data_IF_916818547041
#
_entry.id   IF_916818547041
#
_cell.length_a   1.000
_cell.length_b   1.000
_cell.length_c   1.000
_cell.angle_alpha   90.00
_cell.angle_beta   90.00
_cell.angle_gamma   90.00
#
_symmetry.space_group_name_H-M   'P 1'
#
loop_
_entity.id
_entity.type
_entity.pdbx_description
1 polymer ?
#
# COMPACT_ATOMS: atom_id res chain seq x y z
N UNK A 1 5.55 -21.90 -1.26
CA UNK A 1 5.66 -23.18 -2.23
C UNK A 1 4.81 -22.70 -3.84
N UNK A 2 4.40 -22.21 -4.33
CA UNK A 2 4.39 -21.75 -6.01
C UNK A 2 6.01 -21.25 -6.36
N UNK A 3 6.51 -19.95 -5.77
CA UNK A 3 7.50 -19.26 -6.07
C UNK A 3 8.71 -20.91 -6.13
N UNK A 4 8.80 -21.58 -5.60
CA UNK A 4 10.17 -22.83 -5.69
C UNK A 4 9.40 -23.54 -6.76
N UNK A 5 8.39 -23.87 -7.30
CA UNK A 5 8.06 -24.64 -8.03
C UNK A 5 7.88 -24.09 -9.43
N UNK A 6 7.67 -23.10 -9.24
CA UNK A 6 8.29 -21.60 -10.76
C UNK A 6 9.83 -21.94 -10.97
N UNK A 7 10.75 -21.67 -9.61
CA UNK A 7 11.96 -21.85 -9.98
C UNK A 7 12.54 -23.27 -10.80
N UNK A 8 12.17 -24.61 -9.78
CA UNK A 8 12.15 -25.79 -10.53
C UNK A 8 11.72 -26.04 -12.44
N UNK A 9 10.82 -25.68 -12.11
CA UNK A 9 10.64 -25.85 -13.98
C UNK A 9 10.80 -24.64 -14.66
N UNK A 10 11.71 -23.47 -14.32
CA UNK A 10 12.15 -22.36 -15.10
C UNK A 10 13.23 -23.36 -15.52
N UNK A 11 13.31 -22.98 -17.23
CA UNK A 11 14.49 -23.12 -18.09
C UNK A 11 15.54 -22.58 -18.12
N UNK A 12 15.80 -22.08 -16.89
CA UNK A 12 17.33 -21.72 -16.54
C UNK A 12 17.53 -22.55 -15.90
N UNK A 13 16.99 -23.13 -14.73
CA UNK A 13 17.26 -24.29 -13.89
C UNK A 13 17.43 -25.54 -14.45
N UNK A 14 16.72 -25.82 -15.65
CA UNK A 14 16.94 -26.88 -16.60
C UNK A 14 17.88 -27.06 -17.07
N UNK A 15 18.23 -26.21 -17.85
CA UNK A 15 19.43 -25.89 -18.72
C UNK A 15 20.68 -26.56 -18.67
N UNK A 16 21.49 -26.93 -19.78
CA UNK A 16 22.61 -27.11 -19.23
C UNK A 16 23.76 -26.37 -18.83
N UNK A 17 24.64 -26.49 -17.82
CA UNK A 17 25.65 -25.40 -17.73
C UNK A 17 26.50 -24.88 -19.06
N UNK A 18 26.64 -25.66 -19.30
CA UNK A 18 28.00 -25.54 -20.70
C UNK A 18 29.96 -25.32 -20.13
N UNK A 19 30.58 -25.50 -20.68
CA UNK A 19 31.97 -25.44 -20.39
C UNK A 19 32.70 -25.55 -18.81
N UNK A 20 33.52 -25.69 -18.94
CA UNK A 20 34.69 -25.83 -17.75
C UNK A 20 34.54 -24.31 -16.78
N UNK A 21 34.89 -24.53 -15.57
CA UNK A 21 35.07 -24.16 -14.40
C UNK A 21 33.45 -23.41 -14.03
N UNK A 22 32.73 -23.58 -14.61
CA UNK A 22 30.78 -23.25 -14.18
C UNK A 22 30.48 -24.01 -13.03
N UNK A 23 29.59 -22.86 -12.40
CA UNK A 23 28.80 -23.81 -11.46
C UNK A 23 27.13 -22.93 -11.51
N UNK A 24 26.53 -23.80 -10.98
CA UNK A 24 24.86 -22.79 -10.86
C UNK A 24 24.41 -22.94 -9.21
N UNK A 25 24.30 -22.17 -8.64
CA UNK A 25 23.52 -21.95 -7.50
C UNK A 25 21.88 -21.49 -7.46
N UNK A 26 21.17 -22.09 -6.88
CA UNK A 26 20.30 -21.76 -6.32
C UNK A 26 19.54 -21.44 -4.73
N UNK A 27 19.57 -20.41 -4.70
CA UNK A 27 19.27 -19.73 -3.31
C UNK A 27 17.30 -19.46 -2.81
N UNK A 28 17.24 -19.74 -1.57
CA UNK A 28 15.76 -19.50 -2.06
C UNK A 28 15.45 -18.50 -0.61
N UNK A 29 14.90 -17.61 -0.73
CA UNK A 29 14.89 -16.80 0.95
C UNK A 29 13.07 -16.58 1.03
N UNK A 30 13.15 -15.65 2.35
CA UNK A 30 11.29 -15.77 2.58
C UNK A 30 11.98 -13.82 3.61
N UNK A 31 11.64 -12.93 3.36
CA UNK A 31 11.62 -11.43 3.90
C UNK A 31 9.92 -11.59 4.54
N UNK A 32 9.96 -11.58 6.11
CA UNK A 32 8.74 -11.20 6.89
C UNK A 32 8.87 -9.66 7.03
N UNK A 33 8.07 -8.99 6.97
CA UNK A 33 7.92 -7.63 7.37
C UNK A 33 7.87 -8.03 9.21
N UNK A 34 7.73 -6.67 10.10
CA UNK A 34 8.01 -6.60 11.32
C UNK A 34 6.10 -5.00 11.08
N UNK A 35 5.62 -5.69 12.22
CA UNK A 35 4.70 -5.10 12.33
C UNK A 35 4.48 -4.10 13.38
N UNK A 36 3.74 -3.08 14.00
CA UNK A 36 4.25 -1.93 14.45
C UNK A 36 2.91 -1.01 14.48
N UNK A 37 2.83 -0.46 16.13
CA UNK A 37 1.98 1.03 15.60
C UNK A 37 2.21 2.13 14.54
N UNK A 38 1.74 2.80 14.57
CA UNK A 38 1.67 3.84 13.38
C UNK A 38 -0.08 4.75 13.91
N UNK A 39 0.20 5.86 12.96
CA UNK A 39 -0.60 6.77 12.58
C UNK A 39 -1.23 7.45 11.55
N UNK A 40 -1.99 7.81 10.88
CA UNK A 40 -2.30 9.01 9.78
C UNK A 40 -2.83 9.85 10.22
N UNK A 41 -3.28 10.82 9.17
CA UNK A 41 -4.44 11.68 9.56
C UNK A 41 -4.64 12.19 8.07
N UNK A 42 -5.82 12.36 7.56
CA UNK A 42 -5.88 12.59 6.31
C UNK A 42 -7.44 13.96 6.48
N UNK A 43 -6.95 14.72 5.82
CA UNK A 43 -7.49 15.96 5.47
C UNK A 43 -8.43 16.28 4.04
N UNK A 44 -9.58 16.33 4.26
CA UNK A 44 -10.38 16.55 3.22
C UNK A 44 -10.22 18.07 2.55
N UNK A 45 -9.86 18.38 0.82
CA UNK A 45 -9.95 19.21 0.73
C UNK A 45 -11.39 19.60 0.16
N UNK A 46 -11.34 21.24 -0.23
CA UNK A 46 -12.78 21.40 -0.71
C UNK A 46 -12.91 21.24 -2.20
N UNK A 47 -11.78 21.39 -2.73
CA UNK A 47 -11.44 20.18 -4.60
C UNK A 47 -11.65 19.03 -4.52
N UNK A 48 -11.85 17.44 -3.40
CA UNK A 48 -11.88 16.97 -3.20
C UNK A 48 -10.31 15.78 -3.27
N UNK A 49 -9.18 16.67 -3.31
CA UNK A 49 -8.22 16.13 -3.22
C UNK A 49 -7.73 16.05 -1.41
N UNK A 50 -6.59 15.39 -1.15
CA UNK A 50 -6.58 15.02 0.57
C UNK A 50 -5.03 15.23 0.86
N UNK A 51 -5.13 15.88 1.92
CA UNK A 51 -3.84 15.79 2.65
C UNK A 51 -3.66 14.98 3.69
N UNK A 52 -2.59 14.31 3.06
CA UNK A 52 -2.44 12.56 3.76
C UNK A 52 -1.26 13.53 5.40
N UNK A 53 -1.06 13.05 6.19
CA UNK A 53 -0.04 13.46 7.16
C UNK A 53 -0.08 12.15 7.99
N UNK A 54 1.20 11.08 7.81
CA UNK A 54 1.94 10.28 8.82
C UNK A 54 3.18 10.61 9.16
N UNK A 55 3.77 9.63 10.01
CA UNK A 55 4.70 9.65 10.70
C UNK A 55 6.25 8.65 10.14
N UNK A 56 6.08 7.91 9.65
CA UNK A 56 7.19 7.05 8.61
C UNK A 56 7.88 8.12 7.97
N UNK A 57 9.04 8.02 7.88
CA UNK A 57 10.13 8.99 6.63
C UNK A 57 9.96 7.58 5.81
N UNK A 58 10.04 8.93 4.42
CA UNK A 58 10.17 7.99 3.35
C UNK A 58 11.48 7.44 2.69
N UNK A 59 11.13 6.46 3.18
CA UNK A 59 12.44 5.32 2.44
C UNK A 59 11.91 4.54 1.28
N UNK A 60 12.62 4.79 0.20
CA UNK A 60 12.26 3.58 -0.82
C UNK A 60 10.61 4.12 -1.70
N UNK A 61 10.44 5.14 -1.42
CA UNK A 61 8.82 5.75 -1.92
C UNK A 61 8.05 5.35 -1.04
N UNK A 62 7.99 5.25 0.11
CA UNK A 62 7.11 4.84 0.87
C UNK A 62 5.93 5.80 0.94
N UNK A 63 6.00 6.83 0.86
CA UNK A 63 5.05 7.63 0.40
C UNK A 63 4.12 7.66 -0.26
N UNK A 64 4.85 7.29 -1.13
CA UNK A 64 4.34 6.66 -2.74
C UNK A 64 3.19 5.82 -2.12
N UNK A 65 3.64 4.85 -1.82
CA UNK A 65 3.37 3.28 -1.54
C UNK A 65 1.53 3.51 -0.57
N UNK A 66 1.54 4.28 0.61
CA UNK A 66 0.70 4.45 1.35
C UNK A 66 -0.39 5.53 1.14
N UNK A 67 0.07 6.20 -0.10
CA UNK A 67 -0.78 7.48 -0.85
C UNK A 67 -2.30 6.74 -1.70
N UNK A 68 -1.17 5.66 -2.30
CA UNK A 68 -1.60 4.80 -3.15
C UNK A 68 -3.37 3.41 -2.57
N UNK A 69 -2.35 3.03 -1.03
CA UNK A 69 -3.65 2.86 -0.27
C UNK A 69 -4.69 3.69 0.09
N UNK A 70 -4.34 4.71 0.11
CA UNK A 70 -5.49 5.77 0.61
C UNK A 70 -6.49 6.45 -0.78
N UNK A 71 -6.24 6.13 -1.69
CA UNK A 71 -6.45 5.88 -3.17
C UNK A 71 -7.23 5.13 -3.65
N UNK A 72 -6.63 4.04 -3.74
CA UNK A 72 -7.22 2.99 -3.69
C UNK A 72 -8.80 2.73 -2.52
N UNK A 73 -9.03 2.84 -1.66
CA UNK A 73 -10.09 3.47 -0.22
C UNK A 73 -11.13 4.70 -0.55
N UNK A 74 -10.29 5.15 -1.19
CA UNK A 74 -11.48 6.40 -1.66
C UNK A 74 -12.13 6.28 -2.76
N UNK A 75 -11.48 5.59 -3.74
CA UNK A 75 -11.36 5.79 -5.58
C UNK A 75 -11.11 7.17 -5.97
N UNK A 76 -10.21 7.69 -5.71
CA UNK A 76 -9.63 8.91 -6.08
C UNK A 76 -8.04 8.79 -6.80
N UNK A 77 -7.67 9.05 -7.84
CA UNK A 77 -6.40 9.30 -8.12
C UNK A 77 -4.97 9.48 -7.61
N UNK A 78 -4.38 8.68 -7.01
CA UNK A 78 -2.93 8.60 -6.44
C UNK A 78 -2.49 10.38 -6.47
N UNK A 79 -2.57 10.53 -7.36
CA UNK A 79 -2.03 12.32 -7.53
C UNK A 79 -2.70 13.04 -6.46
N UNK A 80 -3.87 13.22 -6.49
CA UNK A 80 -5.00 13.52 -5.44
C UNK A 80 -4.65 13.26 -3.84
N UNK A 81 -3.67 12.48 -3.63
CA UNK A 81 -3.38 12.22 -2.32
C UNK A 81 -1.78 13.26 -2.01
N UNK A 82 -2.17 14.02 -1.26
CA UNK A 82 -0.92 14.47 -1.10
C UNK A 82 -0.06 14.31 -0.01
N UNK A 83 0.96 13.46 0.10
CA UNK A 83 1.27 12.73 1.48
C UNK A 83 2.49 14.13 1.76
N UNK A 84 2.95 14.33 3.57
CA UNK A 84 3.50 15.18 4.35
C UNK A 84 4.29 13.84 5.58
N UNK A 85 5.01 14.47 5.75
CA UNK A 85 5.74 13.31 6.87
C UNK A 85 5.39 14.46 8.04
N UNK A 86 4.60 14.06 9.31
CA UNK A 86 4.07 14.77 9.76
C UNK A 86 5.08 14.77 11.46
N UNK A 87 4.60 15.37 12.53
CA UNK A 87 5.33 15.27 13.77
C UNK A 87 4.30 14.09 14.77
N UNK A 88 5.13 13.24 15.09
CA UNK A 88 4.50 12.04 16.33
C UNK A 88 3.36 12.35 17.17
N UNK A 89 4.22 13.65 17.44
CA UNK A 89 3.30 14.32 18.71
C UNK A 89 1.74 14.96 18.48
N UNK A 90 2.10 15.21 17.25
CA UNK A 90 0.91 16.24 16.63
C UNK A 90 -0.13 14.59 16.25
N UNK A 91 0.13 14.17 15.45
CA UNK A 91 -0.22 12.85 14.75
C UNK A 91 -0.80 11.58 15.41
N UNK A 92 0.36 11.61 16.62
CA UNK A 92 0.20 9.65 16.82
C UNK A 92 1.58 9.01 17.04
N UNK A 93 1.68 8.31 17.97
CA UNK A 93 3.28 7.51 17.54
C UNK A 93 3.46 6.42 16.85
N UNK A 94 4.10 6.72 15.97
CA UNK A 94 4.81 5.96 14.93
C UNK A 94 6.21 4.98 15.00
N UNK A 95 6.20 3.80 15.03
CA UNK A 95 7.39 3.30 15.43
C UNK A 95 8.31 3.07 14.45
N UNK A 96 9.25 2.86 15.07
CA UNK A 96 10.83 3.12 14.13
C UNK A 96 10.80 2.43 12.72
N UNK A 97 11.62 3.06 11.40
CA UNK A 97 11.25 2.46 10.32
C UNK A 97 12.38 1.42 10.51
N UNK A 98 11.81 -0.33 10.93
CA UNK A 98 12.93 -1.36 10.38
C UNK A 98 12.02 -2.95 9.83
N UNK A 99 12.63 -3.91 9.40
CA UNK A 99 12.08 -4.77 9.13
C UNK A 99 11.16 -5.08 8.48
N UNK A 100 11.54 -3.86 7.08
CA UNK A 100 10.09 -3.42 6.16
C UNK A 100 8.50 -3.56 6.55
N UNK A 101 8.76 -2.56 7.82
CA UNK A 101 7.55 -2.53 8.45
C UNK A 101 6.91 -1.20 7.84
N UNK A 102 7.65 -0.44 7.20
CA UNK A 102 6.94 0.84 6.73
C UNK A 102 5.32 1.18 6.33
N UNK A 103 5.71 0.75 5.09
CA UNK A 103 4.56 0.30 4.42
C UNK A 103 3.15 -0.71 4.92
N UNK A 104 3.87 -1.72 5.41
CA UNK A 104 2.51 -2.62 6.01
C UNK A 104 1.92 -1.69 7.22
N UNK A 105 2.39 -1.15 8.46
CA UNK A 105 1.77 -0.93 9.48
C UNK A 105 1.62 0.79 9.37
N UNK A 106 2.02 1.55 8.51
CA UNK A 106 1.35 3.02 7.87
C UNK A 106 0.58 2.64 6.96
N UNK A 107 0.88 1.94 6.22
CA UNK A 107 -0.25 1.43 5.31
C UNK A 107 -1.55 0.83 5.69
N UNK A 108 -1.60 0.26 6.94
CA UNK A 108 -2.89 0.38 7.81
C UNK A 108 -3.27 1.35 7.96
N UNK A 109 -2.48 2.43 9.15
CA UNK A 109 -2.73 3.34 9.45
C UNK A 109 -3.80 4.32 8.32
N UNK A 110 -3.08 4.29 7.17
CA UNK A 110 -4.12 5.34 5.57
C UNK A 110 -5.25 4.88 6.01
N UNK A 111 -5.36 3.18 5.61
CA UNK A 111 -6.20 2.53 5.01
C UNK A 111 -7.25 2.31 5.94
N UNK A 112 -7.15 2.60 7.72
CA UNK A 112 -8.25 2.93 8.84
C UNK A 112 -8.47 4.73 8.73
N UNK A 113 -7.90 5.20 8.43
CA UNK A 113 -8.26 6.78 8.60
C UNK A 113 -9.02 6.74 6.99
N UNK A 114 -8.79 6.10 5.45
CA UNK A 114 -9.17 6.49 4.93
C UNK A 114 -10.94 5.91 5.00
N UNK A 115 -10.90 4.56 5.12
CA UNK A 115 -12.14 3.75 6.05
C UNK A 115 -12.99 4.92 7.02
N UNK A 116 -12.36 5.68 7.79
CA UNK A 116 -12.77 6.70 8.61
C UNK A 116 -13.57 8.00 8.11
N UNK A 117 -12.76 7.98 6.94
CA UNK A 117 -13.39 9.49 5.78
C UNK A 117 -14.62 8.91 5.71
N UNK A 118 -14.56 7.80 5.19
CA UNK A 118 -15.56 7.57 4.54
C UNK A 118 -16.62 6.99 4.99
N UNK A 119 -16.79 7.11 6.23
CA UNK A 119 -17.63 6.69 7.22
C UNK A 119 -18.30 7.98 7.69
N UNK A 120 -17.35 9.08 7.57
CA UNK A 120 -18.10 10.67 7.61
C UNK A 120 -18.44 11.37 7.06
N UNK A 121 -17.88 10.72 5.22
CA UNK A 121 -18.40 11.31 4.24
C UNK A 121 -19.99 10.46 4.12
N UNK A 122 -20.26 9.98 4.51
CA UNK A 122 -21.70 8.58 4.28
C UNK A 122 -22.57 9.61 4.90
N UNK A 123 -22.12 9.88 6.48
CA UNK A 123 -22.81 10.98 7.15
C UNK A 123 -23.47 11.93 6.23
N UNK A 124 -21.99 12.63 5.50
CA UNK A 124 -22.86 14.11 5.17
C UNK A 124 -23.79 13.73 3.98
N UNK A 125 -23.57 12.23 3.19
CA UNK A 125 -24.76 12.72 1.72
C UNK A 125 -26.16 12.15 2.82
N UNK A 126 -25.82 11.43 3.43
CA UNK A 126 -27.30 10.84 4.58
C UNK A 126 -27.96 12.20 4.67
N UNK A 127 -27.10 13.36 5.22
CA UNK A 127 -27.41 14.84 5.37
C UNK A 127 -28.15 15.57 4.72
N UNK A 128 -27.63 15.97 3.08
CA UNK A 128 -27.59 16.07 2.01
C UNK A 128 -29.03 15.67 1.39
N UNK A 129 -29.31 14.40 1.13
CA UNK A 129 -30.38 14.02 0.79
C UNK A 129 -31.66 13.92 2.04
N UNK A 130 -30.94 14.19 3.45
CA UNK A 130 -32.28 14.29 4.29
C UNK A 130 -32.80 12.64 4.24
N UNK A 131 -32.07 11.53 4.67
CA UNK A 131 -32.00 10.37 4.33
C UNK A 131 -31.33 9.83 5.70
N UNK A 132 -31.66 8.32 6.00
CA UNK A 132 -30.64 7.26 7.30
C UNK A 132 -29.83 7.51 6.69
N UNK A 133 -28.06 7.19 7.78
CA UNK A 133 -27.14 6.62 6.86
C UNK A 133 -27.34 5.11 6.29
N UNK A 134 -27.90 4.72 7.01
CA UNK A 134 -28.24 3.31 6.23
C UNK A 134 -28.78 2.88 4.93
N UNK A 135 -29.60 4.19 4.44
CA UNK A 135 -29.94 4.38 3.10
C UNK A 135 -29.05 4.51 2.20
N UNK A 136 -27.92 5.09 2.77
CA UNK A 136 -26.69 5.39 1.93
C UNK A 136 -25.31 3.83 1.85
N UNK A 137 -24.76 4.30 0.71
CA UNK A 137 -23.63 3.27 0.30
C UNK A 137 -22.58 3.97 -0.64
N UNK A 138 -21.42 3.47 -0.56
CA UNK A 138 -20.20 3.45 -1.50
C UNK A 138 -19.87 2.05 -2.33
N UNK A 139 -19.89 2.44 -3.19
CA UNK A 139 -19.43 1.53 -4.39
C UNK A 139 -19.18 2.65 -6.09
N UNK A 140 -18.33 1.80 -6.25
CA UNK A 140 -17.70 2.47 -7.81
C UNK A 140 -17.20 4.06 -7.91
N UNK A 141 -16.27 4.54 -6.82
CA UNK A 141 -16.23 5.62 -6.14
C UNK A 141 -17.08 6.93 -5.83
N UNK A 142 -18.19 6.60 -5.73
CA UNK A 142 -19.44 7.27 -5.33
C UNK A 142 -20.16 6.90 -3.93
N UNK A 143 -20.73 7.71 -3.24
CA UNK A 143 -21.80 7.74 -2.62
C UNK A 143 -23.16 7.39 -2.93
N UNK A 144 -23.66 6.59 -3.22
CA UNK A 144 -25.28 6.60 -3.32
C UNK A 144 -26.70 6.24 -2.60
N UNK A 145 -27.98 6.41 -3.03
CA UNK A 145 -28.45 5.98 -2.08
C UNK A 145 -29.19 4.53 -3.00
N UNK A 146 -29.30 3.28 -1.67
CA UNK A 146 -30.01 2.36 -1.88
C UNK A 146 -31.33 2.01 -2.80
N UNK A 147 -31.97 2.91 -2.73
CA UNK A 147 -33.74 2.82 -3.62
C UNK A 147 -33.48 3.80 -4.40
N UNK A 148 -32.98 5.06 -4.37
CA UNK A 148 -32.80 6.35 -5.12
C UNK A 148 -31.84 6.56 -6.06
N UNK A 149 -32.03 6.00 -7.56
CA UNK A 149 -30.86 5.86 -8.33
C UNK A 149 -29.78 7.10 -8.75
N UNK A 150 -31.24 8.23 -8.95
CA UNK A 150 -31.04 9.79 -9.04
C UNK A 150 -29.75 10.54 -7.78
N UNK A 151 -30.39 9.65 -6.48
CA UNK A 151 -29.18 10.19 -5.52
C UNK A 151 -27.98 9.72 -5.16
N UNK A 152 -26.68 10.53 -6.02
CA UNK A 152 -25.65 10.13 -5.96
C UNK A 152 -24.43 11.14 -5.68
N UNK A 153 -23.80 11.42 -5.14
CA UNK A 153 -22.35 11.88 -5.05
C UNK A 153 -20.73 11.27 -5.10
N UNK A 154 -20.35 11.92 -5.62
CA UNK A 154 -18.88 11.65 -5.40
C UNK A 154 -18.18 12.52 -4.83
N UNK A 155 -16.87 11.71 -4.23
CA UNK A 155 -16.19 12.57 -2.96
C UNK A 155 -15.39 14.07 -3.64
N UNK A 156 -15.57 14.72 -4.42
CA UNK A 156 -15.42 15.50 -4.88
C UNK A 156 -16.49 16.79 -4.88
N UNK A 157 -17.78 16.12 -5.34
CA UNK A 157 -18.81 16.96 -5.13
C UNK A 157 -19.76 17.10 -3.45
N UNK A 158 -18.98 16.34 -2.56
CA UNK A 158 -19.57 16.25 -1.30
C UNK A 158 -17.90 17.08 -0.60
N UNK A 159 -16.66 16.76 -1.12
CA UNK A 159 -16.05 17.93 -0.44
C UNK A 159 -16.38 19.32 -0.55
N UNK A 160 -17.23 19.38 -1.77
CA UNK A 160 -17.50 21.30 -1.78
C UNK A 160 -18.62 21.38 -0.94
N UNK A 161 -19.45 20.54 -0.64
CA UNK A 161 -20.27 20.91 0.31
C UNK A 161 -20.28 20.85 1.80
N UNK A 162 -19.16 20.46 2.02
CA UNK A 162 -18.67 20.05 3.65
C UNK A 162 -18.92 21.21 4.84
N UNK A 163 -18.81 22.61 4.19
CA UNK A 163 -18.87 23.49 4.90
C UNK A 163 -20.71 23.68 5.35
N UNK A 164 -21.27 23.37 4.29
CA UNK A 164 -23.17 23.60 4.56
C UNK A 164 -23.00 22.57 5.71
N UNK A 165 -22.60 21.40 5.39
CA UNK A 165 -23.02 19.83 5.85
C UNK A 165 -22.22 19.84 7.28
N UNK A 166 -21.24 20.66 7.92
CA UNK A 166 -21.11 20.49 9.62
C UNK A 166 -19.17 20.64 9.66
N UNK A 167 -19.10 21.29 8.64
CA UNK A 167 -17.39 21.65 8.06
C UNK A 167 -16.58 20.95 7.74
N UNK A 168 -15.13 20.58 8.35
CA UNK A 168 -14.05 19.94 7.53
C UNK A 168 -14.42 17.83 7.91
N UNK A 169 -13.92 17.67 6.76
CA UNK A 169 -13.79 16.39 7.16
C UNK A 169 -12.80 15.63 7.31
N UNK A 170 -12.32 15.28 8.47
CA UNK A 170 -10.99 14.58 9.04
C UNK A 170 -11.08 12.76 9.49
N UNK A 171 -10.56 12.17 8.23
CA UNK A 171 -10.64 10.66 8.74
C UNK A 171 -8.97 10.53 9.63
N UNK A 172 -8.76 10.17 10.78
CA UNK A 172 -7.75 9.35 11.17
C UNK A 172 -7.91 7.86 11.47
N UNK A 173 -6.44 7.24 11.92
CA UNK A 173 -6.50 6.54 12.52
C UNK A 173 -4.89 6.09 13.54
N UNK A 174 -5.02 5.53 14.82
CA UNK A 174 -4.04 5.10 15.14
C UNK A 174 -3.90 3.76 15.94
N UNK A 175 -2.99 2.97 15.72
CA UNK A 175 -3.30 1.21 16.16
C UNK A 175 -2.10 0.74 15.91
N UNK A 176 -1.99 -0.60 16.76
CA UNK A 176 -1.13 -1.41 16.28
C UNK A 176 -2.14 -2.78 15.61
N UNK A 177 -1.22 -2.31 14.12
CA UNK A 177 -2.02 -3.87 13.56
C UNK A 177 -1.62 -5.23 13.86
N UNK A 178 -1.56 -6.27 14.24
CA UNK A 178 -0.85 -7.42 14.28
C UNK A 178 -1.15 -8.51 12.28
N UNK A 179 0.19 -9.07 11.93
CA UNK A 179 -0.22 -9.80 11.42
C UNK A 179 1.50 -9.34 10.32
N UNK A 180 1.28 -10.54 9.60
CA UNK A 180 2.54 -10.41 8.52
C UNK A 180 2.74 -10.26 7.13
N UNK A 181 3.02 -9.90 6.18
CA UNK A 181 3.09 -10.16 4.91
C UNK A 181 4.26 -10.72 4.39
N UNK A 182 4.51 -11.41 4.48
CA UNK A 182 6.15 -12.15 3.83
C UNK A 182 6.05 -12.17 2.58
N UNK A 183 7.36 -11.40 1.96
CA UNK A 183 7.71 -11.50 0.58
C UNK A 183 8.76 -13.22 0.30
N UNK A 184 8.36 -13.91 -0.87
CA UNK A 184 8.75 -14.76 -1.20
C UNK A 184 10.17 -14.32 -2.09
N UNK A 185 11.20 -15.48 -2.70
CA UNK A 185 12.28 -15.14 -3.61
C UNK A 185 13.18 -16.78 -3.92
N UNK A 186 13.04 -16.73 -5.18
CA UNK A 186 14.05 -17.47 -5.30
C UNK A 186 14.93 -16.83 -6.40
N UNK A 187 16.34 -16.85 -6.37
CA UNK A 187 17.37 -17.20 -7.09
C UNK A 187 18.03 -18.22 -7.51
N UNK A 188 18.20 -18.27 -9.25
CA UNK A 188 19.15 -18.84 -10.09
C UNK A 188 20.70 -18.19 -10.34
N UNK A 189 21.48 -18.60 -10.37
CA UNK A 189 22.60 -17.68 -10.67
C UNK A 189 23.70 -18.78 -11.28
N UNK A 190 23.92 -18.51 -12.25
CA UNK A 190 25.03 -19.33 -13.08
C UNK A 190 26.71 -18.30 -12.99
N UNK A 191 27.68 -19.26 -12.89
CA UNK A 191 28.93 -18.21 -12.60
C UNK A 191 30.11 -18.89 -13.39
N UNK A 192 31.07 -18.07 -13.52
CA UNK A 192 32.07 -19.04 -14.53
C UNK A 192 33.12 -18.31 -13.57
N UNK A 193 34.52 -19.33 -13.03
CA UNK A 193 35.30 -19.16 -12.27
C UNK A 193 36.44 -18.86 -12.81
N UNK A 194 37.56 -17.78 -13.08
CA UNK A 194 38.35 -18.04 -13.48
C UNK A 194 39.88 -18.79 -12.59
N UNK A 195 40.23 -19.91 -12.96
CA UNK A 195 40.85 -20.41 -12.31
C UNK A 195 42.00 -20.18 -12.14
N UNK A 196 42.87 -19.27 -12.61
CA UNK A 196 43.93 -18.26 -12.30
C UNK A 196 44.33 -17.61 -11.24
N UNK A 197 42.78 -16.27 -11.30
CA UNK A 197 42.77 -15.53 -10.49
C UNK A 197 41.94 -15.62 -9.52
N UNK A 198 40.82 -16.32 -9.65
CA UNK A 198 39.45 -16.51 -8.78
C UNK A 198 38.33 -15.46 -9.24
N UNK A 199 38.65 -14.69 -9.77
CA UNK A 199 37.90 -13.89 -10.62
C UNK A 199 36.70 -14.78 -10.97
N UNK A 200 35.86 -14.35 -10.10
CA UNK A 200 33.68 -14.89 -10.66
C UNK A 200 33.29 -13.86 -11.69
N UNK A 201 32.32 -14.24 -12.68
CA UNK A 201 31.87 -13.78 -13.49
C UNK A 201 30.50 -14.38 -13.32
N UNK A 202 28.99 -13.77 -13.49
CA UNK A 202 27.95 -14.12 -13.55
C UNK A 202 27.38 -13.91 -14.48
N UNK A 203 27.42 -15.43 -15.54
CA UNK A 203 27.42 -15.85 -17.03
C UNK A 203 25.27 -15.11 -16.91
N UNK A 204 24.37 -16.29 -15.83
CA UNK A 204 23.06 -15.86 -15.88
C UNK A 204 22.12 -15.60 -14.87
N UNK A 205 21.40 -14.41 -14.46
CA UNK A 205 20.98 -14.52 -13.35
C UNK A 205 19.08 -14.43 -13.88
N UNK A 206 18.35 -15.44 -13.00
CA UNK A 206 17.61 -15.48 -12.62
C UNK A 206 16.84 -15.08 -11.41
N UNK A 207 15.50 -14.15 -10.97
CA UNK A 207 15.09 -14.12 -9.88
C UNK A 207 13.74 -14.12 -10.30
N UNK A 208 12.75 -14.95 -9.06
CA UNK A 208 11.66 -15.24 -9.28
C UNK A 208 10.99 -14.34 -7.70
N UNK A 209 10.20 -13.79 -7.56
CA UNK A 209 9.91 -13.20 -6.89
C UNK A 209 8.09 -13.66 -6.68
N UNK A 210 7.45 -13.51 -5.33
CA UNK A 210 6.41 -13.23 -4.91
C UNK A 210 6.17 -12.25 -3.85
N UNK A 211 5.82 -10.67 -4.10
CA UNK A 211 5.85 -9.68 -3.42
C UNK A 211 4.34 -9.22 -3.72
N UNK A 212 3.54 -10.15 -2.88
CA UNK A 212 1.96 -10.19 -3.32
C UNK A 212 1.39 -9.17 -4.48
N UNK A 213 0.36 -8.78 -4.40
CA UNK A 213 -0.18 -7.74 -5.30
C UNK A 213 0.67 -6.35 -5.36
N UNK A 214 0.79 -6.14 -6.95
CA UNK A 214 1.99 -5.00 -7.27
C UNK A 214 0.93 -3.96 -7.75
N UNK A 215 1.16 -2.78 -7.40
CA UNK A 215 0.13 -1.86 -7.33
C UNK A 215 0.85 -1.15 -8.59
#
# INVERSE_FOLDING_TARGET
LETLEAAKDHPHYRSPLGGPNRGRGVAAAVCANISGPSAAVLNLNQDGTVSLVEGSPDLAGSRTAVSMHVAEVLGIPVMDVHPSIGDTDSIGFTAFTAGSSATYKTGWACYEAAQDMLRQLKQRAALIWDVSEDDVDWSENQFFHKSDPELHLTIKQLAARTNATGGPVVGRAAGNWGGESPGFAVHIVDVEVDPETGKTQILRYTALQDPGRQG
#
